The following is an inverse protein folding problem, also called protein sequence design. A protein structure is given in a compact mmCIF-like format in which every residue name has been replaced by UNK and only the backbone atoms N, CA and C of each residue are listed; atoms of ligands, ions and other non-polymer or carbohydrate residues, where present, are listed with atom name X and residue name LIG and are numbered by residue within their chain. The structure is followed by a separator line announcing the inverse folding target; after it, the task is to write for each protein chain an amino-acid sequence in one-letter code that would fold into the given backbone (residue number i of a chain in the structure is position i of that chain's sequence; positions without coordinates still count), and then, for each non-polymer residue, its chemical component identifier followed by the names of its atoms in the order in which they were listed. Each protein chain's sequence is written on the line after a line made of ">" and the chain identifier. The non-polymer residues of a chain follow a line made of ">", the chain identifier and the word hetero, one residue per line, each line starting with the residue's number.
data_IF_231115911400
#
_entry.id   IF_231115911400
#
_cell.length_a   1.000
_cell.length_b   1.000
_cell.length_c   1.000
_cell.angle_alpha   90.00
_cell.angle_beta   90.00
_cell.angle_gamma   90.00
#
_symmetry.space_group_name_H-M   'P 1'
#
loop_
_entity.id
_entity.type
_entity.pdbx_description
1 polymer ?
#
# COMPACT_ATOMS: atom_id res chain seq x y z
N UNK A 1 -33.28 -14.24 -52.64
CA UNK A 1 -34.17 -13.44 -52.04
C UNK A 1 -33.67 -13.65 -50.65
N UNK A 2 -32.79 -12.94 -50.02
CA UNK A 2 -31.52 -13.06 -48.91
C UNK A 2 -32.26 -13.16 -47.82
N UNK A 3 -32.19 -14.08 -46.97
CA UNK A 3 -32.62 -14.23 -45.48
C UNK A 3 -31.34 -13.44 -44.78
N UNK A 4 -31.68 -12.28 -43.86
CA UNK A 4 -30.46 -11.74 -43.03
C UNK A 4 -30.77 -12.46 -41.84
N UNK A 5 -29.60 -12.89 -41.17
CA UNK A 5 -29.10 -13.54 -40.05
C UNK A 5 -29.41 -12.30 -38.68
N UNK A 6 -29.91 -12.59 -37.79
CA UNK A 6 -30.11 -11.84 -36.51
C UNK A 6 -29.30 -12.05 -35.61
N UNK A 7 -27.91 -11.46 -35.32
CA UNK A 7 -26.80 -11.13 -34.68
C UNK A 7 -27.47 -10.63 -33.24
N UNK A 8 -27.37 -11.21 -32.29
CA UNK A 8 -28.71 -10.33 -31.17
C UNK A 8 -27.31 -10.12 -30.41
N UNK A 9 -26.81 -8.55 -30.31
CA UNK A 9 -25.91 -8.49 -28.81
C UNK A 9 -26.91 -8.05 -28.04
N UNK A 10 -26.98 -8.93 -26.86
CA UNK A 10 -27.67 -8.78 -25.90
C UNK A 10 -27.46 -7.44 -25.12
N UNK A 11 -27.93 -6.25 -24.99
CA UNK A 11 -27.58 -5.23 -24.35
C UNK A 11 -27.89 -5.36 -22.95
N UNK A 12 -27.90 -6.35 -21.68
CA UNK A 12 -27.82 -6.09 -20.52
C UNK A 12 -28.29 -4.55 -19.80
N UNK A 13 -29.74 -4.37 -19.97
CA UNK A 13 -29.90 -3.05 -19.27
C UNK A 13 -29.71 -2.87 -18.09
N UNK A 14 -29.67 -1.23 -17.94
CA UNK A 14 -29.55 -0.98 -16.61
C UNK A 14 -30.45 -1.44 -15.31
N UNK A 15 -31.83 -1.40 -15.87
CA UNK A 15 -32.93 -2.09 -15.35
C UNK A 15 -32.52 -3.09 -14.76
N UNK A 16 -31.89 -4.20 -15.73
CA UNK A 16 -31.39 -5.90 -14.71
C UNK A 16 -30.37 -5.70 -13.42
N UNK A 17 -29.64 -4.90 -13.80
CA UNK A 17 -28.83 -4.87 -12.49
C UNK A 17 -29.06 -4.21 -11.22
N UNK A 18 -30.20 -3.03 -11.36
CA UNK A 18 -31.25 -2.52 -10.31
C UNK A 18 -32.13 -3.08 -9.53
N UNK A 19 -32.63 -4.20 -10.61
CA UNK A 19 -33.51 -5.35 -9.81
C UNK A 19 -33.17 -6.30 -8.89
N UNK A 20 -31.32 -6.50 -9.16
CA UNK A 20 -30.66 -7.68 -8.23
C UNK A 20 -30.26 -7.05 -6.93
N UNK A 21 -30.22 -5.94 -7.02
CA UNK A 21 -29.02 -4.96 -5.60
C UNK A 21 -30.79 -4.68 -4.63
N UNK A 22 -31.56 -4.12 -5.27
CA UNK A 22 -33.03 -3.94 -4.37
C UNK A 22 -33.56 -5.52 -3.60
N UNK A 23 -33.40 -6.40 -3.91
CA UNK A 23 -33.90 -7.54 -2.56
C UNK A 23 -33.28 -8.16 -1.87
N UNK A 24 -32.04 -7.75 -1.65
CA UNK A 24 -31.30 -8.24 -0.06
C UNK A 24 -31.64 -7.30 0.38
N UNK A 25 -32.67 -6.92 0.87
CA UNK A 25 -32.51 -6.25 2.16
C UNK A 25 -33.28 -6.85 3.34
N UNK A 26 -33.14 -8.28 4.29
CA UNK A 26 -33.37 -8.79 5.23
C UNK A 26 -32.75 -9.62 5.41
N UNK A 27 -32.40 -9.43 7.05
CA UNK A 27 -31.14 -10.38 7.41
C UNK A 27 -30.85 -11.91 7.08
N UNK A 28 -29.79 -12.66 6.91
CA UNK A 28 -29.67 -13.85 6.81
C UNK A 28 -29.13 -14.67 5.71
N UNK A 29 -28.46 -13.85 4.35
CA UNK A 29 -28.12 -14.97 3.34
C UNK A 29 -27.08 -14.78 2.73
N UNK A 30 -26.06 -14.33 3.34
CA UNK A 30 -24.81 -14.39 3.05
C UNK A 30 -23.82 -15.90 2.18
N UNK A 31 -25.40 -16.63 2.15
CA UNK A 31 -25.03 -18.29 1.32
C UNK A 31 -25.78 -18.08 0.32
N UNK A 32 -26.36 -17.11 -0.35
CA UNK A 32 -26.55 -17.12 -1.96
C UNK A 32 -25.45 -16.21 -2.89
N UNK A 33 -24.43 -16.44 -2.35
CA UNK A 33 -23.52 -16.05 -3.93
C UNK A 33 -22.55 -17.14 -4.14
N UNK A 34 -23.05 -18.31 -3.29
CA UNK A 34 -22.64 -19.58 -3.73
C UNK A 34 -22.67 -20.30 -4.88
N UNK A 35 -23.45 -19.65 -5.96
CA UNK A 35 -24.08 -20.25 -7.12
C UNK A 35 -23.19 -20.12 -8.77
N UNK A 36 -21.92 -19.49 -8.18
CA UNK A 36 -21.42 -19.44 -9.74
C UNK A 36 -20.14 -19.86 -9.72
N UNK A 37 -20.03 -21.18 -9.80
CA UNK A 37 -18.90 -21.72 -10.69
C UNK A 37 -17.52 -21.77 -9.78
N UNK A 38 -16.98 -22.59 -8.85
CA UNK A 38 -15.91 -23.15 -7.81
C UNK A 38 -14.50 -22.71 -8.18
N UNK A 39 -14.41 -20.94 -8.61
CA UNK A 39 -12.70 -20.53 -8.80
C UNK A 39 -12.78 -19.86 -8.28
N UNK A 40 -13.50 -18.40 -7.47
CA UNK A 40 -12.95 -17.12 -6.90
C UNK A 40 -14.29 -17.22 -5.97
N UNK A 41 -14.46 -18.07 -4.85
CA UNK A 41 -15.26 -17.85 -3.83
C UNK A 41 -14.96 -17.00 -2.59
N UNK A 42 -15.40 -16.97 -1.90
CA UNK A 42 -15.20 -15.85 -0.69
C UNK A 42 -14.21 -16.77 0.29
N UNK A 43 -13.80 -17.77 -0.11
CA UNK A 43 -12.84 -18.47 0.72
C UNK A 43 -11.40 -17.79 0.43
N UNK A 44 -10.94 -17.73 -1.12
CA UNK A 44 -9.78 -17.25 -2.01
C UNK A 44 -9.40 -15.89 -0.68
N UNK A 45 -10.32 -14.69 -0.31
CA UNK A 45 -10.54 -13.61 0.27
C UNK A 45 -10.14 -13.71 1.59
N UNK A 46 -10.33 -14.46 2.20
CA UNK A 46 -10.48 -15.52 3.71
C UNK A 46 -8.44 -16.51 3.79
N UNK A 47 -8.38 -17.14 2.87
CA UNK A 47 -6.90 -17.82 2.98
C UNK A 47 -5.51 -16.49 2.73
N UNK A 48 -6.03 -15.91 1.90
CA UNK A 48 -4.86 -14.97 1.81
C UNK A 48 -4.99 -14.05 2.91
N UNK A 49 -5.51 -14.01 3.91
CA UNK A 49 -5.39 -13.16 5.27
C UNK A 49 -5.37 -14.28 6.19
N UNK A 50 -5.06 -15.20 6.15
CA UNK A 50 -4.86 -15.82 7.80
C UNK A 50 -3.43 -15.16 8.64
N UNK A 51 -4.11 -14.42 9.25
CA UNK A 51 -3.04 -14.18 10.36
C UNK A 51 -2.19 -15.09 11.06
N UNK A 52 -0.84 -15.34 10.56
CA UNK A 52 0.34 -15.99 11.44
C UNK A 52 0.01 -15.78 12.71
N UNK A 53 0.02 -16.26 13.78
CA UNK A 53 -0.19 -16.07 15.28
C UNK A 53 1.49 -15.47 15.70
N UNK A 54 1.75 -14.55 16.20
CA UNK A 54 3.33 -13.93 15.99
C UNK A 54 3.79 -14.69 17.64
N UNK A 55 5.27 -15.53 17.52
CA UNK A 55 5.74 -16.38 18.26
C UNK A 55 6.06 -16.14 19.93
N UNK A 56 5.39 -14.94 20.27
CA UNK A 56 5.52 -14.50 21.47
C UNK A 56 3.84 -14.56 21.86
N UNK A 57 3.21 -15.33 22.50
CA UNK A 57 2.17 -14.77 23.00
C UNK A 57 2.00 -13.28 23.55
N UNK A 58 0.80 -12.72 22.74
CA UNK A 58 0.71 -11.31 22.74
C UNK A 58 -0.16 -11.32 24.03
N UNK A 59 -0.43 -10.59 24.75
CA UNK A 59 -1.21 -10.66 26.09
C UNK A 59 -2.48 -10.13 25.24
N UNK A 60 -3.72 -10.73 25.43
CA UNK A 60 -5.33 -11.41 25.20
C UNK A 60 -5.51 -9.40 25.21
N UNK A 61 -4.85 -8.79 24.18
CA UNK A 61 -5.56 -7.65 23.50
C UNK A 61 -6.05 -7.70 22.66
N UNK A 62 -7.42 -7.26 22.52
CA UNK A 62 -8.45 -7.13 20.77
C UNK A 62 -7.97 -5.26 20.75
N UNK A 63 -7.15 -5.41 19.38
CA UNK A 63 -7.01 -4.20 19.14
C UNK A 63 -8.65 -3.59 18.96
N UNK A 64 -8.48 -2.10 19.45
CA UNK A 64 -10.06 -1.29 19.09
C UNK A 64 -10.03 -0.69 17.89
N UNK A 65 -10.99 0.26 17.33
CA UNK A 65 -10.63 1.00 16.18
C UNK A 65 -10.30 1.82 16.25
N UNK A 66 -9.69 2.81 17.57
CA UNK A 66 -8.69 3.71 17.71
C UNK A 66 -7.44 2.92 17.58
N UNK A 67 -7.11 1.79 18.21
CA UNK A 67 -5.68 1.36 17.91
C UNK A 67 -5.19 1.14 16.20
N UNK A 68 -6.23 0.91 15.96
CA UNK A 68 -6.12 0.78 14.12
C UNK A 68 -5.85 1.88 13.11
N UNK A 69 -6.82 2.88 13.60
CA UNK A 69 -6.61 4.07 12.92
C UNK A 69 -5.55 4.90 13.61
N UNK A 70 -4.93 4.65 14.88
CA UNK A 70 -3.40 4.91 14.73
C UNK A 70 -2.40 4.79 14.73
N UNK A 71 -2.47 3.40 14.29
CA UNK A 71 -1.75 2.16 13.20
C UNK A 71 -1.51 2.91 11.81
N UNK A 72 -2.88 3.28 11.54
CA UNK A 72 -2.70 3.92 9.59
C UNK A 72 -2.50 5.04 9.45
N UNK A 73 -2.50 5.97 11.07
CA UNK A 73 -1.73 7.34 11.10
C UNK A 73 -0.69 7.40 11.19
N UNK A 74 0.38 6.41 11.53
CA UNK A 74 1.76 5.64 11.62
C UNK A 74 2.56 5.84 9.93
N UNK A 75 1.84 4.89 9.48
CA UNK A 75 2.07 4.84 8.15
C UNK A 75 1.77 6.04 7.14
N UNK A 76 0.64 6.75 7.65
CA UNK A 76 0.49 7.66 6.69
C UNK A 76 1.26 8.90 7.19
N UNK A 77 2.31 8.91 8.56
CA UNK A 77 3.31 9.95 8.56
C UNK A 77 4.07 9.25 7.83
N UNK A 78 4.42 8.27 7.88
CA UNK A 78 5.47 7.70 6.50
C UNK A 78 5.67 7.94 5.13
N UNK A 79 4.40 7.88 4.90
CA UNK A 79 3.77 8.46 3.34
C UNK A 79 3.68 9.79 2.95
N UNK A 80 3.54 10.44 3.86
CA UNK A 80 3.16 11.98 3.80
C UNK A 80 4.80 12.87 4.48
N UNK A 81 5.56 12.02 4.75
CA UNK A 81 7.15 12.72 5.10
C UNK A 81 7.72 12.10 3.61
N UNK A 82 7.54 11.12 2.87
CA UNK A 82 8.09 10.99 2.05
C UNK A 82 7.86 11.74 0.92
N UNK A 83 6.69 11.74 0.19
CA UNK A 83 6.43 12.89 -0.28
C UNK A 83 6.18 14.62 -0.91
N UNK A 84 6.29 14.70 1.04
CA UNK A 84 6.15 16.41 1.27
C UNK A 84 7.41 16.50 0.93
N UNK A 85 8.43 15.71 1.91
CA UNK A 85 9.90 16.01 1.73
C UNK A 85 10.00 16.08 -0.18
N UNK A 86 9.87 15.17 -0.60
CA UNK A 86 9.77 15.25 -2.40
C UNK A 86 9.65 16.37 -3.14
N UNK A 87 8.18 16.82 -2.92
CA UNK A 87 7.49 17.96 -3.87
C UNK A 87 8.18 19.63 -3.05
N UNK A 88 8.60 19.74 -1.41
CA UNK A 88 8.61 20.86 -1.17
C UNK A 88 9.81 20.66 -0.25
N UNK A 89 10.81 19.83 -0.04
CA UNK A 89 11.75 19.72 0.63
C UNK A 89 11.92 20.04 2.18
N UNK A 90 11.08 20.23 2.71
CA UNK A 90 10.39 20.40 4.23
C UNK A 90 9.97 19.92 4.92
N UNK A 91 9.39 19.87 6.00
CA UNK A 91 8.22 19.31 6.89
C UNK A 91 6.82 20.00 6.82
N UNK A 92 5.46 18.93 7.01
CA UNK A 92 4.57 19.10 7.04
C UNK A 92 4.00 20.23 8.27
N UNK A 93 3.30 20.69 8.47
CA UNK A 93 2.52 21.53 9.49
C UNK A 93 2.71 21.01 11.24
N UNK A 94 3.91 21.52 12.14
CA UNK A 94 4.05 21.05 13.08
C UNK A 94 2.93 20.64 14.25
N UNK A 95 1.96 21.09 14.31
CA UNK A 95 0.74 20.91 14.55
C UNK A 95 0.40 19.62 14.75
N UNK A 96 0.31 18.84 13.19
CA UNK A 96 -0.40 17.94 12.55
C UNK A 96 0.55 16.63 13.23
N UNK A 97 2.01 16.59 14.02
CA UNK A 97 2.73 15.88 14.48
C UNK A 97 2.80 15.62 16.28
N UNK A 98 1.66 16.31 16.68
CA UNK A 98 1.69 15.96 18.09
C UNK A 98 1.02 14.96 18.01
N UNK A 99 0.73 14.42 19.57
CA UNK A 99 -0.17 13.27 20.38
C UNK A 99 0.35 12.44 21.09
N UNK A 100 -0.40 11.54 21.27
CA UNK A 100 0.99 10.59 22.53
C UNK A 100 1.77 9.61 21.86
N UNK A 101 2.67 9.41 22.92
CA UNK A 101 3.92 8.80 22.28
C UNK A 101 4.84 9.96 21.93
N UNK A 102 6.44 9.19 21.33
CA UNK A 102 7.37 10.21 21.56
C UNK A 102 6.94 10.83 19.70
N UNK A 103 7.44 11.92 20.40
CA UNK A 103 7.39 12.97 18.67
C UNK A 103 8.79 12.90 18.60
N UNK A 104 8.73 12.86 16.73
CA UNK A 104 10.05 12.63 16.05
C UNK A 104 10.08 13.18 15.10
N UNK A 105 11.10 13.97 14.12
CA UNK A 105 10.93 14.37 12.94
C UNK A 105 11.09 13.40 12.06
N UNK A 106 11.04 14.13 10.11
CA UNK A 106 11.28 13.11 9.30
C UNK A 106 13.09 13.13 9.18
N UNK A 107 13.98 12.33 8.86
CA UNK A 107 15.25 12.44 8.56
C UNK A 107 15.70 11.98 7.39
N UNK A 108 16.28 12.65 6.59
CA UNK A 108 16.83 12.20 4.91
C UNK A 108 16.07 12.78 4.28
N UNK A 109 15.67 12.23 2.84
CA UNK A 109 15.25 12.70 1.80
C UNK A 109 15.99 13.59 1.14
N UNK A 110 15.43 14.77 0.29
CA UNK A 110 15.73 15.56 -0.59
C UNK A 110 14.01 16.53 -1.47
N UNK A 111 14.45 17.18 -1.69
CA UNK A 111 13.29 18.04 -3.16
C UNK A 111 14.06 17.34 -4.12
N UNK A 112 12.81 16.61 -4.32
CA UNK A 112 13.97 16.33 -5.82
C UNK A 112 13.32 17.00 -7.23
N UNK A 113 14.23 17.29 -8.01
CA UNK A 113 14.58 18.72 -9.12
C UNK A 113 14.52 17.80 -10.42
N UNK A 114 13.30 16.82 -11.54
CA UNK A 114 13.35 16.45 -12.18
C UNK A 114 12.78 17.55 -13.74
N UNK A 115 12.96 17.37 -14.79
CA UNK A 115 12.47 17.76 -15.68
C UNK A 115 11.51 17.77 -16.45
N UNK A 116 10.48 16.70 -15.72
CA UNK A 116 9.33 16.51 -16.11
C UNK A 116 8.16 17.17 -15.19
N UNK A 117 7.68 18.27 -16.15
CA UNK A 117 7.00 19.50 -14.92
C UNK A 117 5.78 18.77 -14.57
N UNK A 118 5.05 17.78 -15.59
CA UNK A 118 3.46 16.89 -15.35
C UNK A 118 3.92 16.00 -14.16
N UNK A 119 4.80 15.57 -14.02
CA UNK A 119 5.34 14.55 -12.86
C UNK A 119 5.27 15.52 -11.48
N UNK A 120 6.14 16.43 -11.67
CA UNK A 120 6.41 17.19 -10.54
C UNK A 120 5.46 17.87 -10.10
N UNK A 121 4.13 18.33 -11.06
CA UNK A 121 2.83 18.94 -10.59
C UNK A 121 1.78 17.91 -9.73
N UNK A 122 2.10 16.60 -10.54
CA UNK A 122 1.36 15.38 -9.96
C UNK A 122 1.94 15.10 -8.41
N UNK A 123 2.98 15.29 -8.24
CA UNK A 123 3.76 15.01 -7.39
C UNK A 123 3.34 15.58 -5.99
N UNK A 124 3.30 17.16 -6.25
CA UNK A 124 3.16 18.34 -5.54
C UNK A 124 1.38 18.38 -5.21
N UNK A 125 0.58 17.69 -5.49
CA UNK A 125 -0.64 17.07 -5.43
C UNK A 125 -1.41 16.24 -4.79
N UNK A 126 -0.13 15.04 -5.03
CA UNK A 126 -0.46 13.90 -4.26
C UNK A 126 -0.13 14.13 -2.54
N UNK A 127 1.54 15.10 -2.67
CA UNK A 127 1.85 15.79 -1.24
C UNK A 127 0.83 16.33 -0.43
N UNK A 128 0.42 16.91 -0.87
CA UNK A 128 -1.19 18.05 -0.27
C UNK A 128 -1.80 17.01 -0.05
N UNK A 129 -2.34 16.04 -0.89
CA UNK A 129 -3.46 14.76 -0.49
C UNK A 129 -3.05 13.97 0.96
N UNK A 130 -1.72 14.07 0.52
CA UNK A 130 -1.19 13.42 1.79
C UNK A 130 -1.09 13.68 3.11
N UNK A 131 -0.69 15.12 2.87
CA UNK A 131 -1.15 15.74 4.33
C UNK A 131 -2.29 15.98 5.06
N UNK A 132 -3.60 16.22 3.71
CA UNK A 132 -4.71 16.11 4.21
C UNK A 132 -5.43 14.64 4.44
N UNK A 133 -5.13 14.13 4.51
CA UNK A 133 -4.86 12.50 4.82
C UNK A 133 -4.54 12.47 6.49
N UNK A 134 -3.75 12.94 6.57
CA UNK A 134 -3.19 12.88 8.59
C UNK A 134 -4.28 14.13 8.99
N UNK A 135 -4.49 15.25 8.67
CA UNK A 135 -5.25 15.79 8.88
C UNK A 135 -7.03 15.21 9.56
N UNK A 136 -7.44 14.78 8.39
CA UNK A 136 -8.75 13.67 8.23
C UNK A 136 -8.35 12.81 9.17
N UNK A 137 -7.24 11.76 9.79
CA UNK A 137 -7.10 10.79 10.47
C UNK A 137 -6.92 11.13 11.94
N UNK A 138 -6.48 12.17 11.90
CA UNK A 138 -6.40 12.93 13.49
C UNK A 138 -7.60 13.23 13.91
N UNK A 139 -8.70 13.80 12.63
CA UNK A 139 -10.02 14.40 13.04
C UNK A 139 -10.47 13.04 13.96
N UNK A 140 -10.32 11.92 13.00
CA UNK A 140 -11.61 10.83 12.98
C UNK A 140 -10.86 10.08 14.66
N UNK A 141 -9.86 10.23 14.72
CA UNK A 141 -8.84 9.39 15.97
C UNK A 141 -9.50 10.80 17.03
N UNK A 142 -9.49 11.77 17.19
CA UNK A 142 -10.03 12.71 18.05
C UNK A 142 -8.77 12.69 19.43
N UNK A 143 -9.23 12.85 20.37
CA UNK A 143 -8.31 12.74 21.50
C UNK A 143 -7.41 11.68 21.82
N UNK A 144 -7.20 10.44 21.27
CA UNK A 144 -6.37 9.77 21.64
C UNK A 144 -5.48 9.42 20.46
N UNK A 145 -5.27 10.36 19.60
CA UNK A 145 -4.23 10.47 18.33
C UNK A 145 -2.53 10.72 19.23
N UNK A 146 -2.03 9.53 18.17
CA UNK A 146 -0.56 9.51 18.47
C UNK A 146 0.06 10.02 17.63
N UNK A 147 1.59 10.93 18.63
CA UNK A 147 2.13 11.68 17.47
C UNK A 147 2.71 10.89 16.58
N UNK A 148 3.64 11.89 15.85
CA UNK A 148 4.63 11.31 14.53
C UNK A 148 5.72 10.48 15.61
N UNK A 149 6.25 9.54 15.25
CA UNK A 149 7.61 8.97 15.64
C UNK A 149 8.46 9.33 14.70
N UNK A 150 9.96 9.12 15.17
CA UNK A 150 11.02 9.10 14.46
C UNK A 150 10.92 8.45 12.93
N UNK A 151 11.37 9.02 12.01
CA UNK A 151 11.02 8.66 10.73
C UNK A 151 12.01 9.34 9.67
N UNK A 152 12.62 7.82 9.07
CA UNK A 152 14.09 7.72 8.10
C UNK A 152 13.40 7.66 6.49
N UNK A 153 14.27 8.59 5.68
CA UNK A 153 13.28 8.41 4.34
C UNK A 153 14.71 8.66 3.93
N UNK A 154 15.56 8.51 4.21
CA UNK A 154 17.05 8.60 3.30
C UNK A 154 17.29 7.29 2.32
N UNK A 155 18.22 7.35 1.18
CA UNK A 155 18.72 6.71 0.06
C UNK A 155 19.96 6.15 0.49
N UNK A 156 20.81 5.56 -0.27
CA UNK A 156 22.19 5.04 -0.06
C UNK A 156 22.58 4.40 1.28
N UNK A 157 23.38 3.53 0.99
CA UNK A 157 23.98 2.79 1.99
C UNK A 157 23.46 2.64 3.81
N UNK A 158 23.11 1.68 3.97
CA UNK A 158 21.94 1.93 5.09
C UNK A 158 21.23 2.17 5.50
N UNK A 159 20.65 2.82 4.40
CA UNK A 159 18.83 3.56 4.63
C UNK A 159 17.55 2.79 4.49
N UNK A 160 16.53 3.28 5.15
CA UNK A 160 15.41 2.08 5.00
C UNK A 160 15.43 1.59 3.63
N UNK A 161 15.37 2.93 2.59
CA UNK A 161 15.04 2.43 0.91
C UNK A 161 16.03 1.37 0.38
N UNK A 162 17.38 0.95 0.66
CA UNK A 162 18.46 0.34 0.48
C UNK A 162 17.94 -0.66 1.00
N UNK A 163 17.14 -0.97 2.20
CA UNK A 163 16.91 -2.45 3.55
C UNK A 163 16.12 -3.20 2.70
N UNK A 164 14.98 -2.35 2.08
CA UNK A 164 14.12 -3.17 1.10
C UNK A 164 14.05 -3.17 -0.02
N UNK A 165 15.18 -2.86 -0.60
CA UNK A 165 15.74 -3.01 -2.10
C UNK A 165 16.23 -4.06 -2.25
N UNK A 166 16.24 -5.15 -3.62
CA UNK A 166 16.06 -6.47 -3.88
C UNK A 166 17.56 -6.17 -4.24
N UNK A 167 18.66 -6.97 -4.03
CA UNK A 167 20.32 -7.00 -4.04
C UNK A 167 20.30 -7.24 -4.90
N UNK A 168 19.66 -8.25 -6.39
CA UNK A 168 19.63 -8.37 -7.39
C UNK A 168 19.39 -7.09 -8.41
N UNK A 169 18.92 -6.33 -7.81
CA UNK A 169 18.83 -5.05 -8.77
C UNK A 169 19.89 -4.04 -8.40
N UNK A 170 20.17 -3.89 -7.04
CA UNK A 170 20.91 -3.16 -6.08
C UNK A 170 22.05 -3.77 -5.75
N UNK A 171 23.17 -4.17 -5.94
CA UNK A 171 24.27 -4.82 -5.14
C UNK A 171 24.88 -3.87 -3.90
N UNK A 172 25.12 -4.36 -2.86
CA UNK A 172 25.86 -3.28 -1.97
C UNK A 172 27.05 -2.42 -2.32
N UNK A 173 27.73 -2.73 -3.42
CA UNK A 173 28.52 -1.35 -4.07
C UNK A 173 27.86 -1.05 -4.90
N UNK A 174 26.33 -0.72 -5.01
CA UNK A 174 25.44 0.36 -5.53
C UNK A 174 24.17 0.17 -4.77
N UNK A 175 24.07 0.67 -3.75
CA UNK A 175 23.10 1.06 -3.04
C UNK A 175 21.90 1.41 -3.13
N UNK A 176 20.60 1.60 -3.09
CA UNK A 176 19.34 1.80 -3.49
C UNK A 176 19.59 3.52 -3.29
N UNK A 177 18.95 4.48 -3.93
CA UNK A 177 18.80 5.84 -3.41
C UNK A 177 17.69 6.64 -4.19
N UNK A 178 16.79 6.29 -4.28
CA UNK A 178 15.33 6.99 -4.26
C UNK A 178 15.82 8.58 -5.01
N UNK A 179 16.74 9.65 -4.99
CA UNK A 179 16.29 10.60 -4.80
C UNK A 179 17.93 10.59 -6.32
N UNK A 180 18.11 9.86 -6.66
CA UNK A 180 19.00 9.79 -7.73
C UNK A 180 18.79 10.02 -8.62
N UNK A 181 17.89 9.55 -9.45
CA UNK A 181 17.00 10.35 -10.71
C UNK A 181 15.44 9.84 -10.99
N UNK A 182 14.79 10.54 -11.44
CA UNK A 182 13.71 10.07 -11.17
C UNK A 182 12.91 8.11 -11.36
N UNK A 183 13.53 7.93 -12.50
CA UNK A 183 13.37 6.40 -12.36
C UNK A 183 13.72 5.45 -10.84
N UNK A 184 14.82 5.78 -9.99
CA UNK A 184 15.24 5.87 -9.10
C UNK A 184 13.76 5.69 -7.80
N UNK A 185 13.40 7.60 -8.04
CA UNK A 185 12.39 8.07 -7.30
C UNK A 185 10.93 6.97 -7.80
N UNK A 186 10.73 7.30 -9.24
CA UNK A 186 9.68 6.02 -9.55
C UNK A 186 9.43 4.74 -8.86
N UNK A 187 10.82 4.02 -8.56
CA UNK A 187 10.73 2.57 -7.55
C UNK A 187 10.33 2.77 -6.16
N UNK A 188 10.93 3.82 -5.74
CA UNK A 188 11.15 4.08 -4.32
C UNK A 188 9.51 4.64 -3.94
N UNK A 189 8.47 5.56 -4.53
CA UNK A 189 7.44 6.07 -4.71
C UNK A 189 6.50 4.95 -4.65
N UNK A 190 6.51 4.41 -5.73
CA UNK A 190 5.30 3.17 -5.72
C UNK A 190 5.80 2.04 -4.60
N UNK A 191 6.76 1.77 -4.08
CA UNK A 191 6.52 0.60 -2.69
C UNK A 191 6.07 1.48 -2.05
N UNK A 192 6.18 2.49 -1.71
CA UNK A 192 5.63 3.20 -0.40
C UNK A 192 4.10 3.63 -0.80
N UNK A 193 3.63 4.14 -1.82
CA UNK A 193 2.17 4.38 -1.79
C UNK A 193 1.51 3.06 -2.23
N UNK A 194 2.04 2.19 -2.34
CA UNK A 194 1.84 0.52 -2.69
C UNK A 194 1.59 0.39 -0.65
N UNK A 195 2.57 0.62 0.12
CA UNK A 195 2.24 0.11 1.73
C UNK A 195 0.92 0.83 1.70
N UNK A 196 1.27 2.19 1.74
CA UNK A 196 0.01 3.16 2.17
C UNK A 196 -1.26 2.43 1.94
N UNK A 197 -1.61 2.36 0.21
CA UNK A 197 -2.66 2.16 0.08
C UNK A 197 -3.21 0.78 0.72
N UNK A 198 -2.23 -0.60 -0.06
CA UNK A 198 -2.53 -1.44 0.88
C UNK A 198 -2.99 -1.82 2.82
N UNK A 199 -2.18 -0.79 2.90
CA UNK A 199 -2.49 -1.03 5.06
C UNK A 199 -3.92 -0.39 4.88
N UNK A 200 -4.34 0.95 4.44
CA UNK A 200 -5.45 1.50 4.65
C UNK A 200 -6.51 0.48 3.89
N UNK A 201 -6.60 -0.23 3.02
CA UNK A 201 -7.64 -1.59 2.73
C UNK A 201 -7.65 -2.45 3.99
N UNK A 202 -6.36 -2.78 4.40
CA UNK A 202 -6.22 -3.99 5.12
C UNK A 202 -6.89 -3.68 6.73
N UNK A 203 -7.00 -2.18 6.97
CA UNK A 203 -6.84 -1.57 8.43
C UNK A 203 -8.70 -1.70 7.70
N UNK A 204 -9.41 -1.08 6.64
CA UNK A 204 -10.83 -0.89 6.74
C UNK A 204 -11.33 -1.65 6.84
N UNK A 205 -11.15 -3.37 6.44
CA UNK A 205 -11.33 -3.88 6.85
C UNK A 205 -11.82 -4.82 8.31
N UNK A 206 -11.05 -4.16 8.96
CA UNK A 206 -10.84 -4.77 10.42
C UNK A 206 -11.42 -3.61 11.78
N UNK A 207 -11.98 -2.65 10.91
CA UNK A 207 -12.95 -1.60 11.69
C UNK A 207 -14.65 -1.66 12.30
N UNK A 208 -14.44 -1.78 12.97
CA UNK A 208 -16.46 -2.56 13.74
C UNK A 208 -17.21 -1.17 13.81
N UNK A 209 -16.58 0.04 13.62
CA UNK A 209 -17.68 1.06 13.52
C UNK A 209 -17.46 1.77 11.87
N UNK A 210 -19.18 1.45 11.29
CA UNK A 210 -19.36 1.64 10.34
C UNK A 210 -18.53 2.98 9.68
N UNK A 211 -19.12 4.40 10.32
CA UNK A 211 -18.42 5.72 10.02
C UNK A 211 -16.74 5.87 9.99
N UNK A 212 -16.60 4.80 10.71
CA UNK A 212 -14.47 4.80 10.81
C UNK A 212 -14.33 4.05 9.49
N UNK A 213 -15.02 3.16 8.85
CA UNK A 213 -14.67 1.99 7.88
C UNK A 213 -15.31 2.75 6.95
N UNK A 214 -16.26 3.85 6.77
CA UNK A 214 -16.34 4.57 5.64
C UNK A 214 -15.48 5.92 5.26
N UNK A 215 -14.85 6.44 6.28
CA UNK A 215 -14.14 7.19 6.16
C UNK A 215 -12.52 6.64 5.76
N UNK A 216 -12.13 5.31 6.12
CA UNK A 216 -11.14 5.02 5.62
C UNK A 216 -11.11 4.07 4.36
N UNK A 217 -12.07 3.90 3.81
CA UNK A 217 -12.32 3.80 2.34
C UNK A 217 -12.09 4.61 1.52
N UNK A 218 -12.98 6.25 1.95
CA UNK A 218 -12.92 7.07 1.06
C UNK A 218 -11.48 7.93 0.69
N UNK A 219 -10.66 7.48 2.16
CA UNK A 219 -8.87 7.54 1.93
C UNK A 219 -8.34 6.86 0.81
N UNK A 220 -8.52 5.31 0.76
CA UNK A 220 -8.60 4.26 0.11
C UNK A 220 -8.83 4.86 -1.09
N UNK A 221 -9.55 5.27 -2.04
CA UNK A 221 -10.09 5.47 -2.62
C UNK A 221 -8.74 6.41 -3.53
N UNK A 222 -8.90 7.69 -2.95
CA UNK A 222 -7.90 8.51 -2.97
C UNK A 222 -6.36 7.72 -3.47
N UNK A 223 -6.01 7.26 -2.24
CA UNK A 223 -4.85 6.48 -2.08
C UNK A 223 -4.65 5.51 -3.59
N UNK A 224 -5.33 4.45 -3.96
CA UNK A 224 -5.48 3.65 -5.22
C UNK A 224 -5.27 4.90 -6.32
N UNK A 225 -5.49 5.57 -6.19
CA UNK A 225 -5.77 6.78 -7.20
C UNK A 225 -4.06 7.44 -7.58
N UNK A 226 -3.35 7.91 -6.03
CA UNK A 226 -2.16 8.02 -6.51
C UNK A 226 -1.27 7.25 -6.69
N UNK A 227 -1.59 5.74 -6.38
CA UNK A 227 -0.75 4.73 -6.50
C UNK A 227 -1.12 4.36 -8.29
N UNK A 228 -1.74 4.20 -8.56
CA UNK A 228 -2.05 4.46 -10.07
C UNK A 228 -1.05 5.50 -10.80
N UNK A 229 -1.13 6.78 -10.36
CA UNK A 229 -0.06 7.60 -11.01
C UNK A 229 1.19 7.62 -10.88
N UNK A 230 2.26 6.78 -9.79
CA UNK A 230 2.94 5.93 -9.94
C UNK A 230 3.72 5.30 -10.59
N UNK A 231 2.87 4.06 -10.61
CA UNK A 231 2.62 2.99 -11.71
C UNK A 231 2.54 2.88 -13.13
N UNK A 232 2.16 4.30 -13.59
CA UNK A 232 1.97 4.96 -14.97
C UNK A 232 2.90 5.57 -15.06
N UNK A 233 3.46 6.22 -14.58
CA UNK A 233 4.73 7.13 -14.18
C UNK A 233 5.85 6.11 -14.72
N UNK A 234 5.79 4.89 -13.70
CA UNK A 234 7.08 3.97 -13.90
C UNK A 234 6.99 3.28 -15.25
N UNK A 235 5.39 2.40 -15.57
CA UNK A 235 5.38 1.98 -16.67
C UNK A 235 6.42 2.97 -17.68
N UNK A 236 5.45 4.30 -17.99
CA UNK A 236 5.86 5.38 -18.94
C UNK A 236 7.61 5.31 -19.07
N UNK A 237 8.40 5.00 -18.02
CA UNK A 237 9.62 5.19 -18.01
C UNK A 237 10.54 4.08 -18.43
N UNK A 238 9.49 3.24 -18.41
CA UNK A 238 9.69 1.56 -18.84
C UNK A 238 10.11 1.47 -20.24
N UNK A 239 9.15 2.20 -21.06
CA UNK A 239 9.06 2.45 -22.52
C UNK A 239 10.40 2.79 -22.83
N UNK A 240 11.24 3.87 -22.43
CA UNK A 240 12.27 4.34 -23.04
C UNK A 240 13.53 3.53 -22.22
N UNK A 241 13.38 2.83 -21.12
CA UNK A 241 14.18 1.46 -20.45
C UNK A 241 13.85 0.72 -19.65
N UNK A 242 13.35 -0.06 -20.78
CA UNK A 242 12.98 -1.70 -20.53
C UNK A 242 13.16 -2.49 -19.30
N UNK A 243 14.22 -2.53 -19.12
CA UNK A 243 15.26 -2.68 -17.74
C UNK A 243 14.71 -2.71 -17.13
N UNK A 244 13.99 -1.10 -16.41
CA UNK A 244 13.06 -0.84 -15.45
C UNK A 244 11.94 -2.01 -14.78
N UNK A 245 11.18 -2.51 -15.81
CA UNK A 245 10.70 -3.43 -15.42
C UNK A 245 11.19 -4.48 -14.48
N UNK A 246 12.35 -5.08 -15.31
CA UNK A 246 12.75 -6.27 -14.57
C UNK A 246 13.52 -5.69 -12.95
N UNK A 247 13.70 -4.54 -13.14
CA UNK A 247 14.00 -3.33 -11.73
C UNK A 247 13.12 -4.00 -10.80
N UNK A 248 11.93 -3.26 -11.39
CA UNK A 248 10.65 -3.01 -10.20
C UNK A 248 10.26 -4.54 -9.95
N UNK A 249 9.86 -5.68 -10.78
CA UNK A 249 9.98 -6.76 -10.26
C UNK A 249 10.61 -7.29 -9.07
N UNK A 250 12.11 -7.09 -9.54
CA UNK A 250 13.42 -7.30 -8.21
C UNK A 250 12.71 -6.81 -6.99
N UNK A 251 12.31 -5.42 -7.15
CA UNK A 251 11.99 -4.69 -6.17
C UNK A 251 10.50 -5.40 -5.31
N UNK A 252 9.77 -5.46 -6.19
CA UNK A 252 8.53 -6.31 -5.69
C UNK A 252 8.92 -7.21 -4.95
N UNK A 253 9.44 -7.98 -5.33
CA UNK A 253 9.99 -9.96 -5.02
C UNK A 253 10.72 -9.74 -3.56
N UNK A 254 11.26 -8.50 -3.30
CA UNK A 254 12.43 -8.14 -2.16
C UNK A 254 10.84 -7.68 -0.95
N UNK A 255 10.56 -6.97 -1.15
CA UNK A 255 8.92 -6.36 -0.09
C UNK A 255 7.73 -7.58 -0.11
N UNK A 256 7.77 -8.34 -1.37
CA UNK A 256 7.15 -10.01 -0.64
C UNK A 256 7.95 -10.76 0.16
N UNK A 257 8.85 -10.88 -0.11
CA UNK A 257 9.87 -11.57 0.86
C UNK A 257 9.75 -11.47 1.59
N UNK A 258 9.98 -9.97 2.69
CA UNK A 258 9.48 -9.59 4.06
C UNK A 258 8.36 -9.88 4.59
N UNK A 259 7.30 -10.39 3.38
CA UNK A 259 6.35 -10.71 4.26
C UNK A 259 5.91 -12.07 4.21
N UNK A 260 6.74 -12.89 4.05
CA UNK A 260 6.99 -14.66 3.86
C UNK A 260 6.64 -14.90 2.26
N UNK A 261 6.67 -14.57 0.98
CA UNK A 261 6.87 -14.45 0.28
C UNK A 261 8.32 -14.96 -0.44
N UNK A 262 7.80 -16.28 -0.98
CA UNK A 262 9.11 -16.85 -1.10
C UNK A 262 9.81 -16.44 -2.64
N UNK A 263 9.18 -15.93 -3.39
CA UNK A 263 9.28 -15.45 -4.52
C UNK A 263 9.45 -16.64 -5.99
N UNK A 264 8.53 -17.70 -5.66
CA UNK A 264 8.99 -18.88 -6.46
C UNK A 264 7.01 -19.14 -7.15
N UNK A 265 6.13 -18.16 -6.66
CA UNK A 265 5.08 -18.39 -6.79
C UNK A 265 4.26 -19.20 -6.37
N UNK A 266 4.89 -20.06 -5.01
CA UNK A 266 4.18 -20.67 -4.41
C UNK A 266 3.37 -20.61 -3.41
N UNK A 267 3.41 -19.36 -2.92
CA UNK A 267 3.10 -18.45 -2.07
C UNK A 267 2.75 -17.26 -2.80
N UNK A 268 1.27 -16.85 -2.13
CA UNK A 268 0.81 -15.90 -2.90
C UNK A 268 1.74 -14.58 -3.07
N UNK A 269 2.17 -14.13 -3.94
CA UNK A 269 2.89 -12.90 -4.53
C UNK A 269 1.78 -11.37 -4.35
N UNK A 270 2.26 -10.99 -2.99
CA UNK A 270 1.04 -9.98 -2.81
C UNK A 270 1.24 -8.35 -3.43
N UNK A 271 2.26 -8.37 -3.98
CA UNK A 271 2.47 -7.37 -5.02
C UNK A 271 3.01 -7.74 -6.31
N UNK A 272 2.71 -6.88 -7.21
CA UNK A 272 3.17 -7.24 -8.92
C UNK A 272 3.75 -6.06 -9.15
N UNK A 273 4.67 -6.68 -9.91
CA UNK A 273 5.92 -5.07 -10.90
C UNK A 273 4.64 -4.58 -12.03
N UNK A 274 5.24 -3.74 -12.67
CA UNK A 274 4.50 -2.83 -14.11
C UNK A 274 4.53 -3.87 -15.21
N UNK A 275 5.73 -4.80 -15.35
CA UNK A 275 5.41 -5.73 -16.69
C UNK A 275 7.04 -6.04 -16.78
N UNK A 276 7.46 -7.42 -17.70
CA UNK A 276 8.53 -7.40 -17.73
C UNK A 276 9.24 -6.72 -19.06
N UNK A 277 10.78 -6.84 -19.27
CA UNK A 277 11.31 -6.13 -20.12
C UNK A 277 11.30 -6.58 -21.24
N UNK A 278 10.82 -7.90 -21.68
CA UNK A 278 10.35 -8.21 -22.87
C UNK A 278 9.03 -7.84 -23.42
N UNK A 279 8.20 -7.35 -22.90
CA UNK A 279 7.26 -6.50 -22.94
C UNK A 279 5.59 -7.64 -22.80
N UNK A 280 5.96 -8.72 -21.97
CA UNK A 280 5.10 -9.62 -21.51
C UNK A 280 4.62 -9.61 -20.38
N UNK A 281 3.38 -10.19 -19.51
CA UNK A 281 2.68 -9.72 -18.13
C UNK A 281 2.69 -8.14 -17.69
N UNK A 282 2.33 -7.32 -18.46
CA UNK A 282 2.06 -6.09 -18.37
C UNK A 282 0.95 -5.55 -17.23
N UNK A 283 1.10 -5.55 -16.20
CA UNK A 283 0.45 -4.82 -15.17
C UNK A 283 0.44 -3.50 -14.40
N UNK A 284 -0.25 -2.55 -15.49
CA UNK A 284 -0.11 -1.47 -14.48
C UNK A 284 -1.26 -0.87 -13.50
N UNK A 285 -1.92 -1.43 -13.35
CA UNK A 285 -3.41 -1.12 -12.68
C UNK A 285 -3.17 -2.22 -11.53
N UNK A 286 -2.41 -2.99 -11.30
CA UNK A 286 -2.17 -4.14 -10.24
C UNK A 286 -3.92 -4.81 -9.95
N UNK A 287 -4.85 -4.63 -10.64
CA UNK A 287 -5.70 -5.46 -10.03
C UNK A 287 -6.11 -7.04 -10.32
N UNK A 288 -4.94 -7.31 -10.65
CA UNK A 288 -4.81 -9.07 -11.05
C UNK A 288 -4.08 -9.47 -9.90
N UNK A 289 -3.53 -9.17 -8.72
CA UNK A 289 -3.08 -9.47 -7.83
C UNK A 289 -4.11 -10.86 -6.79
N UNK A 290 -5.16 -10.88 -6.76
CA UNK A 290 -6.08 -10.61 -5.80
C UNK A 290 -7.18 -12.45 -6.87
N UNK A 291 -6.78 -12.27 -7.91
CA UNK A 291 -7.96 -12.75 -9.08
C UNK A 291 -9.40 -12.22 -8.85
N UNK A 292 -9.66 -11.39 -7.97
CA UNK A 292 -10.87 -10.93 -7.53
C UNK A 292 -11.06 -9.33 -7.77
N UNK A 293 -10.10 -8.97 -8.76
CA UNK A 293 -10.34 -7.38 -8.80
C UNK A 293 -10.07 -6.37 -8.14
N UNK A 294 -9.72 -6.77 -6.67
CA UNK A 294 -9.72 -6.06 -5.40
C UNK A 294 -8.20 -5.77 -4.74
N UNK A 295 -7.80 -4.64 -4.48
CA UNK A 295 -6.30 -4.10 -4.39
C UNK A 295 -6.06 -5.16 -3.06
N UNK A 296 -4.52 -5.00 -3.06
CA UNK A 296 -4.10 -6.14 -1.74
C UNK A 296 -4.31 -5.44 -0.42
N UNK A 297 -4.77 -6.14 0.15
CA UNK A 297 -5.46 -5.45 1.79
C UNK A 297 -3.94 -6.28 2.64
N UNK A 298 -2.88 -5.37 3.61
CA UNK A 298 -1.67 -5.66 4.18
C UNK A 298 -2.48 -5.78 6.15
N UNK A 299 -2.47 -6.82 6.76
CA UNK A 299 -2.08 -6.94 8.14
C UNK A 299 -1.51 -5.61 8.91
N UNK A 300 -1.41 -4.92 9.77
CA UNK A 300 -0.23 -4.09 10.36
C UNK A 300 0.72 -4.81 10.45
N UNK A 301 0.94 -5.93 11.05
CA UNK A 301 2.13 -6.73 10.94
C UNK A 301 2.71 -7.07 9.43
N UNK A 302 2.56 -7.08 9.12
CA UNK A 302 2.98 -7.13 7.23
C UNK A 302 3.50 -6.02 6.72
N UNK A 303 2.50 -4.75 6.83
CA UNK A 303 2.82 -3.72 6.83
C UNK A 303 3.95 -3.18 7.72
N UNK A 304 4.30 -3.73 8.80
CA UNK A 304 5.52 -3.19 9.85
C UNK A 304 6.74 -3.93 9.76
N UNK A 305 6.59 -5.47 8.44
CA UNK A 305 7.69 -6.00 7.84
C UNK A 305 8.72 -5.18 6.99
N UNK A 306 7.79 -4.33 6.20
CA UNK A 306 7.99 -3.80 4.87
C UNK A 306 8.89 -2.54 6.17
N UNK A 307 7.79 -1.81 6.68
CA UNK A 307 8.20 -0.62 7.21
C UNK A 307 9.23 -0.43 8.17
N UNK A 308 9.67 -1.58 8.85
CA UNK A 308 10.92 -2.02 9.66
C UNK A 308 11.99 -2.53 9.07
N UNK A 309 11.49 -3.02 7.54
CA UNK A 309 12.44 -3.86 6.23
C UNK A 309 13.30 -5.08 7.03
N UNK A 310 12.35 -6.30 7.98
CA UNK A 310 12.17 -6.82 8.59
C UNK A 310 11.52 -8.60 8.46
N UNK A 311 12.48 -9.17 8.23
CA UNK A 311 11.26 -10.75 8.50
C UNK A 311 11.15 -11.33 9.42
N UNK A 312 11.41 -10.59 10.57
CA UNK A 312 11.23 -11.37 12.20
C UNK A 312 10.52 -10.34 13.07
N UNK A 313 10.09 -10.96 13.39
CA UNK A 313 9.02 -9.97 14.75
C UNK A 313 9.93 -8.99 15.75
N UNK A 314 10.00 -7.52 15.04
CA UNK A 314 10.62 -6.42 15.76
C UNK A 314 9.41 -5.49 15.91
N UNK A 315 9.98 -4.70 16.97
CA UNK A 315 9.34 -3.09 17.25
C UNK A 315 9.69 -1.99 16.73
N UNK A 316 10.90 -1.93 15.78
CA UNK A 316 11.20 -0.47 15.41
C UNK A 316 12.40 -1.49 14.13
N UNK A 317 12.98 -0.08 13.20
CA UNK A 317 13.41 -0.21 12.42
C UNK A 317 13.87 0.34 10.79
N UNK A 318 14.23 0.21 9.95
CA UNK A 318 14.09 0.61 8.70
C UNK A 318 13.50 1.85 8.63
N UNK A 319 12.46 2.84 8.08
CA UNK A 319 11.61 3.59 8.28
C UNK A 319 11.26 3.85 9.44
N UNK A 320 11.25 3.42 10.75
CA UNK A 320 11.12 3.99 11.62
C UNK A 320 11.98 3.61 12.88
N UNK A 321 13.18 3.89 12.41
CA UNK A 321 14.27 3.58 13.59
C UNK A 321 13.96 3.59 15.35
N UNK A 322 13.05 4.23 15.65
CA UNK A 322 12.17 4.00 17.39
C UNK A 322 10.93 3.18 17.22
N UNK A 323 10.76 3.08 16.08
CA UNK A 323 9.71 2.15 16.05
C UNK A 323 8.37 2.99 15.97
N UNK A 324 6.80 2.27 15.40
CA UNK A 324 5.71 3.09 15.66
C UNK A 324 5.16 3.73 17.23
N UNK A 325 4.51 4.69 17.14
CA UNK A 325 3.76 4.74 18.30
C UNK A 325 2.55 4.01 18.36
N UNK A 326 1.75 4.17 19.50
CA UNK A 326 0.47 3.36 19.91
C UNK A 326 0.65 1.78 20.03
N UNK A 327 -0.17 1.08 20.06
CA UNK A 327 -0.41 -0.40 20.74
C UNK A 327 -0.10 -1.03 19.40
N UNK A 328 -0.61 -0.97 18.61
CA UNK A 328 -0.22 -2.06 17.43
C UNK A 328 1.43 -1.76 16.52
N UNK A 329 2.77 -2.16 17.16
CA UNK A 329 3.90 -1.88 16.81
C UNK A 329 5.05 -2.88 16.55
N UNK A 330 4.84 -4.18 16.72
CA UNK A 330 5.52 -5.65 16.22
C UNK A 330 5.15 -5.92 15.05
N UNK A 331 5.81 -5.93 14.24
CA UNK A 331 5.59 -6.79 13.09
C UNK A 331 5.86 -8.10 12.99
N UNK A 332 5.42 -9.36 12.34
CA UNK A 332 5.27 -11.11 12.04
C UNK A 332 6.81 -11.58 11.99
N UNK A 333 6.91 -12.49 12.56
CA UNK A 333 8.05 -13.40 11.73
C UNK A 333 7.71 -14.18 10.41
N UNK A 334 7.52 -13.53 9.74
CA UNK A 334 7.72 -13.68 8.02
C UNK A 334 8.35 -15.00 8.35
N UNK A 335 7.83 -16.56 8.18
CA UNK A 335 8.97 -17.86 7.74
C UNK A 335 9.19 -18.28 6.43
#
# INVERSE_FOLDING_TARGET
>A
MIDKDDNGTGAYGRRAFLRYVGSAATAGSLAALAGCGDKYGAEVIADTYKPTAPPTPAPAYTATDTDYLNFLLQIQYLTTGFFWRSAFGGSINPSLVTGTGATGGVSGGAQVQFSDELFLQGLREVALAEAERVVQLRALIGTGVTAQPAIAIGGGTGSPFDAIASRDAFPSSTPFDPYASLESYLLGASGLSFLGTSTARGIAFRLTNAANRDAVLGLLGGKAHHDTFFRIALWRAGLAKSTLYDTEDKMVLARNRLNGGDGTGGVANYENGVGNADGSNIVVLDVRNSNSGALLGRSPDLALNIAYASKTAVASGGFFPNGVNGTIKYSNAAN
#
